data_IF_967943248067
#
_entry.id   IF_967943248067
#
_cell.length_a   1.000
_cell.length_b   1.000
_cell.length_c   1.000
_cell.angle_alpha   90.00
_cell.angle_beta   90.00
_cell.angle_gamma   90.00
#
_symmetry.space_group_name_H-M   'P 1'
#
loop_
_entity.id
_entity.type
_entity.pdbx_description
1 polymer ?
#
# COMPACT_ATOMS: atom_id res chain seq x y z
N UNK A 1 -24.07 -14.48 1.91
CA UNK A 1 -25.61 -13.41 2.27
C UNK A 1 -25.84 -14.26 4.28
N UNK A 2 -25.73 -12.92 4.34
CA UNK A 2 -26.06 -12.40 5.67
C UNK A 2 -27.29 -11.10 6.37
N UNK A 3 -28.16 -11.14 7.25
CA UNK A 3 -28.54 -10.21 7.60
C UNK A 3 -28.22 -9.28 8.40
N UNK A 4 -28.23 -8.20 8.10
CA UNK A 4 -27.36 -7.09 9.05
C UNK A 4 -28.52 -6.67 9.69
N UNK A 5 -27.85 -6.35 11.28
CA UNK A 5 -28.87 -5.80 12.23
C UNK A 5 -27.78 -4.64 12.84
N UNK A 6 -28.48 -3.65 13.94
CA UNK A 6 -28.08 -2.86 14.21
C UNK A 6 -26.58 -3.84 15.53
N UNK A 7 -26.76 -4.96 15.92
CA UNK A 7 -26.38 -5.88 16.48
C UNK A 7 -24.72 -6.32 16.00
N UNK A 8 -24.80 -6.57 14.68
CA UNK A 8 -23.75 -7.05 13.88
C UNK A 8 -23.13 -6.41 12.94
N UNK A 9 -24.05 -4.87 12.20
CA UNK A 9 -23.44 -4.13 11.53
C UNK A 9 -21.85 -3.49 11.49
N UNK A 10 -21.40 -3.35 13.02
CA UNK A 10 -19.85 -3.00 13.07
C UNK A 10 -18.72 -4.73 12.81
N UNK A 11 -19.29 -5.65 13.14
CA UNK A 11 -18.54 -6.63 13.07
C UNK A 11 -18.71 -7.45 11.39
N UNK A 12 -19.81 -7.75 10.91
CA UNK A 12 -20.30 -8.05 9.78
C UNK A 12 -19.97 -7.37 8.58
N UNK A 13 -20.04 -6.38 8.69
CA UNK A 13 -20.18 -5.58 7.57
C UNK A 13 -19.22 -4.36 7.59
N UNK A 14 -19.02 -3.45 8.71
CA UNK A 14 -17.53 -2.56 8.53
C UNK A 14 -16.47 -3.58 9.04
N UNK A 15 -15.81 -4.37 9.62
CA UNK A 15 -14.90 -5.05 10.13
C UNK A 15 -14.52 -5.74 8.94
N UNK A 16 -15.74 -6.40 8.46
CA UNK A 16 -15.57 -7.48 7.60
C UNK A 16 -14.78 -7.04 5.83
N UNK A 17 -15.32 -5.68 5.88
CA UNK A 17 -15.54 -5.28 4.79
C UNK A 17 -13.97 -4.72 4.42
N UNK A 18 -13.09 -4.40 5.58
CA UNK A 18 -11.72 -4.58 5.73
C UNK A 18 -11.06 -5.66 4.64
N UNK A 19 -11.06 -7.05 4.92
CA UNK A 19 -11.36 -8.29 4.63
C UNK A 19 -11.31 -8.35 2.73
N UNK A 20 -12.55 -8.22 2.87
CA UNK A 20 -13.53 -8.37 1.95
C UNK A 20 -14.80 -7.80 1.38
N UNK A 21 -14.62 -7.27 0.15
CA UNK A 21 -16.13 -6.25 -0.16
C UNK A 21 -17.30 -6.76 -0.12
N UNK A 22 -18.26 -5.68 0.73
CA UNK A 22 -19.18 -6.41 1.20
C UNK A 22 -20.46 -5.14 0.25
N UNK A 23 -21.59 -5.95 -0.59
CA UNK A 23 -21.91 -5.22 -1.11
C UNK A 23 -23.72 -5.38 -0.16
N UNK A 24 -23.90 -4.60 0.18
CA UNK A 24 -25.02 -3.97 1.08
C UNK A 24 -26.65 -3.93 0.17
N UNK A 25 -27.67 -5.00 0.06
CA UNK A 25 -28.67 -4.80 -0.24
C UNK A 25 -29.87 -3.91 0.75
N UNK A 26 -30.22 -2.42 0.86
CA UNK A 26 -31.14 -2.57 1.68
C UNK A 26 -32.65 -2.19 0.57
N UNK A 27 -33.55 -3.38 1.40
CA UNK A 27 -34.79 -3.72 0.82
C UNK A 27 -35.95 -3.58 1.97
N UNK A 28 -37.08 -4.74 1.64
CA UNK A 28 -38.18 -4.54 1.94
C UNK A 28 -39.67 -5.07 1.13
N UNK A 29 -40.34 -5.96 2.45
CA UNK A 29 -41.06 -6.91 1.66
C UNK A 29 -42.36 -5.99 0.72
N UNK A 30 -42.45 -5.10 0.84
CA UNK A 30 -43.24 -4.48 -0.16
C UNK A 30 -42.64 -3.76 -1.33
N UNK A 31 -41.57 -3.36 -1.73
CA UNK A 31 -40.69 -3.38 -2.53
C UNK A 31 -40.82 -3.83 -3.56
N UNK A 32 -41.23 -3.66 -4.63
CA UNK A 32 -41.77 -4.58 -5.78
C UNK A 32 -40.78 -4.39 -6.78
N UNK A 33 -39.28 -3.64 -7.17
CA UNK A 33 -38.31 -3.96 -7.60
C UNK A 33 -36.93 -4.28 -7.07
N UNK A 34 -37.24 -4.31 -5.57
CA UNK A 34 -36.29 -5.68 -4.21
C UNK A 34 -36.60 -6.96 -4.55
N UNK A 35 -37.77 -7.14 -5.03
CA UNK A 35 -38.03 -8.83 -5.51
C UNK A 35 -37.46 -9.43 -7.00
N UNK A 36 -37.29 -8.52 -7.52
CA UNK A 36 -36.68 -8.81 -8.93
C UNK A 36 -34.60 -8.75 -9.08
N UNK A 37 -34.37 -7.40 -8.14
CA UNK A 37 -32.72 -7.68 -7.92
C UNK A 37 -32.60 -8.40 -6.74
N UNK A 38 -32.72 -8.98 -6.05
CA UNK A 38 -32.83 -9.76 -4.65
C UNK A 38 -31.81 -11.02 -5.48
N UNK A 39 -32.63 -11.67 -6.64
CA UNK A 39 -32.00 -12.97 -6.94
C UNK A 39 -30.96 -12.56 -7.62
N UNK A 40 -30.67 -11.31 -8.79
CA UNK A 40 -30.10 -11.49 -9.73
C UNK A 40 -28.37 -11.01 -8.82
N UNK A 41 -28.73 -10.41 -7.42
CA UNK A 41 -27.31 -10.07 -6.95
C UNK A 41 -27.23 -11.36 -6.36
N UNK A 42 -27.99 -12.32 -5.61
CA UNK A 42 -27.57 -13.66 -5.15
C UNK A 42 -26.79 -14.61 -6.06
N UNK A 43 -26.86 -14.41 -7.36
CA UNK A 43 -26.50 -15.32 -8.65
C UNK A 43 -25.03 -14.29 -9.06
N UNK A 44 -25.32 -13.57 -8.78
CA UNK A 44 -23.57 -12.53 -8.60
C UNK A 44 -22.75 -13.06 -7.80
N UNK A 45 -23.73 -13.05 -6.43
CA UNK A 45 -22.65 -13.28 -5.25
C UNK A 45 -21.99 -14.92 -5.28
N UNK A 46 -22.49 -15.99 -6.10
CA UNK A 46 -22.10 -17.31 -6.23
C UNK A 46 -20.94 -16.89 -7.75
N UNK A 47 -21.57 -16.58 -8.90
CA UNK A 47 -20.85 -16.28 -9.64
C UNK A 47 -19.35 -15.11 -10.00
N UNK A 48 -19.21 -14.67 -8.91
CA UNK A 48 -17.52 -13.75 -8.36
C UNK A 48 -17.51 -15.13 -7.26
N UNK A 49 -17.70 -16.31 -7.00
CA UNK A 49 -17.07 -16.82 -6.22
C UNK A 49 -16.15 -16.89 -4.85
N UNK A 50 -17.08 -15.79 -4.26
CA UNK A 50 -16.45 -15.29 -2.87
C UNK A 50 -15.61 -13.88 -3.12
N UNK A 51 -15.52 -13.62 -4.06
CA UNK A 51 -14.68 -12.33 -3.97
C UNK A 51 -15.18 -11.10 -3.55
N UNK A 52 -16.52 -11.26 -3.73
CA UNK A 52 -17.56 -10.31 -2.50
C UNK A 52 -18.29 -11.25 -2.05
N UNK A 53 -18.88 -10.02 -0.52
CA UNK A 53 -19.99 -11.20 -0.05
C UNK A 53 -21.52 -9.97 -0.12
N UNK A 54 -22.54 -10.96 -0.58
CA UNK A 54 -23.81 -9.96 -0.44
C UNK A 54 -24.42 -10.03 1.28
N UNK A 55 -24.70 -8.98 1.62
CA UNK A 55 -25.42 -8.59 2.78
C UNK A 55 -26.93 -7.75 2.52
N UNK A 56 -27.61 -7.86 3.63
CA UNK A 56 -29.31 -7.75 3.30
C UNK A 56 -29.53 -6.60 4.42
N UNK A 57 -29.82 -5.82 4.27
CA UNK A 57 -30.22 -5.19 5.30
C UNK A 57 -31.69 -4.63 4.75
N UNK A 58 -32.97 -5.05 6.17
CA UNK A 58 -34.14 -4.66 6.02
C UNK A 58 -34.59 -3.16 6.41
N UNK A 59 -34.91 -2.49 5.65
CA UNK A 59 -35.45 -0.80 5.97
C UNK A 59 -36.84 -0.93 7.49
N UNK A 60 -37.70 -2.09 7.18
CA UNK A 60 -38.49 -1.85 8.10
C UNK A 60 -38.14 -2.35 9.62
N UNK A 61 -37.28 -2.89 10.06
CA UNK A 61 -36.64 -3.81 10.58
C UNK A 61 -35.68 -2.78 11.38
N UNK A 62 -34.45 -2.45 10.73
CA UNK A 62 -33.69 -1.74 10.57
C UNK A 62 -33.38 -0.23 10.07
N UNK A 63 -34.91 0.58 10.72
CA UNK A 63 -34.82 1.63 10.07
C UNK A 63 -33.82 2.71 10.12
N UNK A 64 -32.95 3.18 11.41
CA UNK A 64 -31.86 3.91 11.47
C UNK A 64 -31.05 3.84 10.69
N UNK A 65 -30.66 2.24 10.66
CA UNK A 65 -29.26 1.95 9.84
C UNK A 65 -30.01 2.70 8.15
N UNK A 66 -30.98 1.90 7.33
CA UNK A 66 -31.44 2.55 6.63
C UNK A 66 -31.43 3.94 6.47
N UNK A 67 -32.09 4.59 7.30
CA UNK A 67 -32.21 5.98 7.33
C UNK A 67 -30.72 6.77 7.32
N UNK A 68 -30.11 6.69 7.88
CA UNK A 68 -28.51 7.35 7.49
C UNK A 68 -27.88 6.94 5.99
N UNK A 69 -28.00 5.59 5.72
CA UNK A 69 -27.25 5.47 4.46
C UNK A 69 -28.33 5.90 3.69
N UNK A 70 -29.58 6.18 3.32
CA UNK A 70 -29.99 6.89 2.54
C UNK A 70 -29.43 8.35 2.42
N UNK A 71 -29.47 8.89 3.54
CA UNK A 71 -28.93 10.48 3.82
C UNK A 71 -27.70 10.64 3.47
N UNK A 72 -26.80 9.41 3.73
CA UNK A 72 -25.54 9.80 2.68
C UNK A 72 -25.35 9.32 1.60
N UNK A 73 -26.00 8.84 0.66
CA UNK A 73 -26.11 9.01 -0.33
C UNK A 73 -27.13 9.54 -0.99
N UNK A 74 -28.07 10.90 -0.06
CA UNK A 74 -29.03 11.72 -0.79
C UNK A 74 -30.29 10.92 -1.59
N UNK A 75 -30.20 9.92 -1.16
CA UNK A 75 -31.64 8.87 -1.77
C UNK A 75 -32.93 9.08 -0.77
N UNK A 76 -34.27 8.36 -1.43
CA UNK A 76 -35.20 8.63 -0.30
C UNK A 76 -36.04 6.95 -0.73
N UNK A 77 -35.41 6.74 -1.86
CA UNK A 77 -35.86 5.12 -2.32
C UNK A 77 -35.14 3.98 -1.93
N UNK A 78 -36.00 2.91 -2.08
CA UNK A 78 -35.27 1.34 -1.76
C UNK A 78 -35.73 0.81 -3.29
N UNK A 79 -35.28 -0.68 -4.09
CA UNK A 79 -33.79 -0.97 -3.47
C UNK A 79 -32.68 0.25 -3.30
N UNK A 80 -31.53 0.20 -2.35
CA UNK A 80 -30.26 1.00 -2.58
C UNK A 80 -29.11 -0.02 -1.86
N UNK A 81 -27.84 -0.22 -2.70
CA UNK A 81 -27.37 -0.83 -2.59
C UNK A 81 -25.74 -0.28 -2.74
N UNK A 82 -25.39 -0.49 -1.27
CA UNK A 82 -23.78 -0.06 -1.12
C UNK A 82 -22.85 -0.85 -0.97
N UNK A 83 -22.09 -0.08 -2.35
CA UNK A 83 -20.59 -1.07 -1.63
C UNK A 83 -19.63 -0.96 -0.37
N UNK A 84 -19.67 -1.52 0.46
CA UNK A 84 -18.27 -1.39 1.67
C UNK A 84 -17.17 -1.86 1.46
N UNK A 85 -16.00 -1.08 1.47
CA UNK A 85 -14.68 -1.88 1.04
C UNK A 85 -13.29 -1.14 1.78
N UNK A 86 -12.76 -1.64 2.66
CA UNK A 86 -11.45 -1.44 3.56
C UNK A 86 -12.36 -0.46 4.93
N UNK A 87 -13.50 -1.27 5.61
CA UNK A 87 -14.49 -0.65 6.66
C UNK A 87 -15.09 0.76 6.20
N UNK A 88 -15.01 0.96 4.53
CA UNK A 88 -16.29 2.48 4.42
C UNK A 88 -16.86 1.86 3.66
N UNK A 89 -18.42 2.61 3.24
CA UNK A 89 -19.15 2.96 2.36
C UNK A 89 -18.08 3.42 1.06
N UNK A 90 -17.67 2.95 -0.21
CA UNK A 90 -17.32 3.53 -1.22
C UNK A 90 -17.78 3.87 -2.72
N UNK A 91 -18.95 3.41 -2.88
CA UNK A 91 -19.78 3.53 -4.00
C UNK A 91 -21.66 3.03 -3.92
N UNK A 92 -22.33 3.24 -4.23
CA UNK A 92 -23.59 2.75 -4.13
C UNK A 92 -24.37 3.20 -5.58
N UNK A 93 -25.47 2.09 -5.74
CA UNK A 93 -26.58 2.36 -6.62
C UNK A 93 -28.11 2.37 -6.10
N UNK A 94 -28.66 3.28 -7.06
CA UNK A 94 -30.40 3.25 -6.46
C UNK A 94 -31.54 2.18 -7.38
N UNK A 95 -32.46 1.42 -7.03
CA UNK A 95 -33.12 1.14 -8.57
C UNK A 95 -32.61 -0.17 -8.41
N UNK A 96 -33.37 -1.00 -9.31
CA UNK A 96 -33.39 -2.37 -9.79
C UNK A 96 -32.45 -2.09 -11.30
N UNK A 97 -31.30 -1.93 -11.23
CA UNK A 97 -30.26 -2.13 -12.12
C UNK A 97 -30.41 -3.85 -12.94
N UNK A 98 -30.37 -3.65 -14.60
CA UNK A 98 -30.01 -5.59 -15.52
C UNK A 98 -28.45 -5.39 -14.91
N UNK A 99 -28.46 -6.59 -15.14
CA UNK A 99 -27.45 -7.42 -14.37
C UNK A 99 -25.87 -7.03 -15.45
N UNK A 100 -25.97 -6.55 -16.17
CA UNK A 100 -24.91 -6.17 -16.81
C UNK A 100 -24.18 -4.66 -16.34
N UNK A 101 -24.91 -3.94 -15.63
CA UNK A 101 -24.97 -2.72 -14.68
C UNK A 101 -24.71 -2.89 -13.86
N UNK A 102 -24.98 -4.14 -13.18
CA UNK A 102 -24.65 -4.58 -11.28
C UNK A 102 -22.97 -4.99 -11.81
N UNK A 103 -22.93 -5.94 -12.91
CA UNK A 103 -21.59 -6.13 -13.40
C UNK A 103 -20.43 -5.02 -13.03
N UNK A 104 -20.68 -4.49 -14.66
CA UNK A 104 -20.27 -3.17 -14.48
C UNK A 104 -19.52 -2.23 -13.14
N UNK A 105 -20.54 -2.07 -11.92
CA UNK A 105 -20.48 -1.87 -10.66
C UNK A 105 -19.81 -2.23 -9.66
N UNK A 106 -20.05 -3.60 -9.24
CA UNK A 106 -18.86 -4.81 -8.99
C UNK A 106 -17.54 -4.57 -9.41
N UNK A 107 -17.41 -5.05 -10.99
CA UNK A 107 -15.85 -4.94 -11.22
C UNK A 107 -15.13 -3.52 -10.97
N UNK A 108 -15.67 -2.67 -10.48
CA UNK A 108 -14.74 -1.39 -9.88
C UNK A 108 -14.41 -1.33 -8.33
N UNK A 109 -15.36 -2.71 -8.01
CA UNK A 109 -14.37 -2.63 -6.53
C UNK A 109 -14.09 -3.92 -6.03
N UNK A 110 -14.81 -4.87 -7.07
CA UNK A 110 -14.21 -6.40 -6.51
C UNK A 110 -13.06 -6.92 -7.38
N UNK A 111 -11.91 -7.29 -6.27
CA UNK A 111 -10.73 -7.61 -7.06
C UNK A 111 -11.12 -8.82 -8.33
N UNK A 112 -9.79 -8.89 -9.42
CA UNK A 112 -10.12 -10.34 -10.18
C UNK A 112 -9.76 -11.31 -9.51
N UNK A 113 -9.79 -12.06 -10.38
CA UNK A 113 -8.76 -13.51 -9.56
C UNK A 113 -7.67 -13.72 -9.53
N UNK A 114 -6.67 -12.78 -10.29
CA UNK A 114 -5.62 -12.65 -10.37
C UNK A 114 -4.98 -11.47 -9.49
N UNK A 115 -6.08 -11.02 -9.17
CA UNK A 115 -5.77 -10.12 -8.12
C UNK A 115 -5.77 -10.60 -6.73
N UNK A 116 -6.65 -11.18 -6.48
CA UNK A 116 -6.68 -12.07 -5.28
C UNK A 116 -5.44 -13.34 -5.19
N UNK A 117 -5.06 -13.47 -6.36
CA UNK A 117 -4.02 -14.79 -6.31
C UNK A 117 -2.37 -13.58 -6.14
N UNK A 118 -2.42 -12.67 -6.49
CA UNK A 118 -1.56 -11.96 -6.60
C UNK A 118 -1.60 -11.47 -4.97
N UNK A 119 -2.49 -11.23 -4.07
CA UNK A 119 -2.41 -11.20 -3.02
C UNK A 119 -1.95 -11.79 -2.12
N UNK A 120 -2.14 -13.17 -2.38
CA UNK A 120 -2.02 -14.27 -1.43
C UNK A 120 -0.74 -14.03 -1.78
N UNK A 121 0.22 -14.65 -3.20
CA UNK A 121 1.31 -14.77 -3.28
C UNK A 121 2.24 -13.74 -2.45
N UNK A 122 1.91 -12.55 -2.27
CA UNK A 122 2.51 -11.49 -1.34
C UNK A 122 2.40 -12.03 -0.05
N UNK A 123 1.76 -12.43 0.92
CA UNK A 123 1.53 -12.93 2.09
C UNK A 123 2.00 -14.34 1.78
N UNK A 124 2.14 -15.02 1.52
CA UNK A 124 3.25 -16.69 1.33
C UNK A 124 4.74 -15.61 1.53
N UNK A 125 5.37 -14.87 0.48
CA UNK A 125 6.22 -14.07 0.40
C UNK A 125 6.61 -13.28 1.98
N UNK A 126 5.57 -12.35 2.53
CA UNK A 126 6.37 -11.65 3.91
C UNK A 126 6.18 -12.99 4.63
N UNK A 127 5.59 -14.43 5.17
CA UNK A 127 5.71 -15.62 5.98
C UNK A 127 7.03 -16.02 5.47
N UNK A 128 7.34 -16.06 4.35
CA UNK A 128 8.90 -16.51 4.28
C UNK A 128 10.25 -16.01 4.22
N UNK A 129 9.59 -14.75 4.09
CA UNK A 129 10.77 -13.46 4.95
C UNK A 129 10.99 -13.32 6.24
N UNK A 130 9.86 -13.92 7.06
CA UNK A 130 10.12 -14.04 8.20
C UNK A 130 10.50 -15.11 8.82
N UNK A 131 10.55 -16.28 8.64
CA UNK A 131 11.55 -17.84 8.06
C UNK A 131 12.44 -17.39 8.06
N UNK A 132 12.72 -16.37 6.95
CA UNK A 132 14.37 -16.40 6.26
C UNK A 132 14.59 -16.70 4.83
N UNK A 133 13.60 -17.71 4.45
CA UNK A 133 13.63 -18.31 3.09
C UNK A 133 13.65 -17.07 2.29
N UNK A 134 14.41 -16.41 1.83
CA UNK A 134 14.61 -14.87 0.83
C UNK A 134 13.98 -15.43 -0.85
N UNK A 135 14.65 -16.41 -1.23
CA UNK A 135 14.80 -16.94 -2.44
C UNK A 135 13.20 -17.37 -2.96
N UNK A 136 12.47 -18.26 -1.72
CA UNK A 136 11.05 -17.85 -1.94
C UNK A 136 10.52 -17.55 -1.99
N UNK A 137 10.60 -16.35 -1.61
CA UNK A 137 9.78 -14.87 -1.53
C UNK A 137 10.06 -14.16 -1.97
N UNK A 138 11.12 -13.99 -2.87
CA UNK A 138 10.91 -13.07 -4.03
C UNK A 138 10.85 -13.83 -5.02
N UNK A 139 10.72 -14.99 -5.46
CA UNK A 139 9.60 -15.98 -6.64
C UNK A 139 8.36 -15.84 -6.38
N UNK A 140 7.87 -15.65 -4.98
CA UNK A 140 6.60 -15.24 -4.95
C UNK A 140 6.42 -13.61 -5.32
N UNK A 141 6.99 -13.19 -4.95
CA UNK A 141 6.60 -11.56 -4.93
C UNK A 141 6.79 -11.29 -6.60
N UNK A 142 7.84 -12.09 -7.58
CA UNK A 142 7.71 -11.78 -8.47
C UNK A 142 6.09 -12.29 -9.61
N UNK A 143 5.81 -13.65 -8.93
CA UNK A 143 4.48 -14.11 -9.39
C UNK A 143 3.10 -13.16 -9.13
N UNK A 144 3.07 -12.48 -8.40
CA UNK A 144 2.39 -11.39 -7.66
C UNK A 144 2.64 -10.03 -8.71
N UNK A 145 3.49 -9.34 -8.91
CA UNK A 145 3.45 -8.54 -9.57
C UNK A 145 3.38 -8.73 -11.20
N UNK A 146 4.03 -10.40 -11.52
CA UNK A 146 2.91 -10.66 -13.02
C UNK A 146 2.05 -11.12 -13.14
N UNK A 147 1.23 -11.29 -12.18
CA UNK A 147 -0.74 -11.35 -12.14
C UNK A 147 -1.11 -9.79 -11.57
N UNK A 148 -0.63 -8.61 -10.81
CA UNK A 148 -1.28 -7.70 -10.72
C UNK A 148 -0.02 -6.65 -10.89
N UNK A 149 0.24 -6.30 -12.42
CA UNK A 149 1.26 -5.44 -12.66
C UNK A 149 1.23 -4.16 -12.09
N UNK A 150 -0.10 -3.60 -12.12
CA UNK A 150 -0.09 -1.86 -11.80
C UNK A 150 -0.41 -2.30 -9.75
N UNK A 151 -0.33 -3.07 -9.57
CA UNK A 151 0.12 -3.08 -8.26
C UNK A 151 1.56 -2.68 -7.25
N UNK A 152 1.66 -1.33 -7.21
CA UNK A 152 2.98 -0.68 -7.05
C UNK A 152 3.16 -1.46 -5.37
N UNK A 153 2.53 -1.76 -4.70
CA UNK A 153 2.98 -2.48 -3.07
C UNK A 153 4.11 -3.65 -3.42
N UNK A 154 3.07 -4.33 -4.46
CA UNK A 154 3.53 -5.67 -4.01
C UNK A 154 5.73 -5.61 -5.18
N UNK A 155 5.41 -4.75 -6.15
CA UNK A 155 6.67 -3.93 -6.76
C UNK A 155 7.61 -3.38 -5.77
N UNK A 156 6.86 -2.62 -5.38
CA UNK A 156 8.28 -2.13 -3.88
C UNK A 156 8.51 -3.57 -3.60
N UNK A 157 7.62 -4.34 -2.49
CA UNK A 157 8.76 -5.47 -1.82
C UNK A 157 9.26 -6.08 -2.77
N UNK A 158 8.89 -6.34 -4.17
CA UNK A 158 10.04 -7.70 -4.81
C UNK A 158 11.01 -6.83 -4.99
N UNK A 159 11.26 -5.70 -5.60
CA UNK A 159 11.86 -4.53 -5.44
C UNK A 159 13.13 -4.17 -4.50
N UNK A 160 12.65 -4.20 -3.25
CA UNK A 160 13.16 -4.40 -1.78
C UNK A 160 13.88 -5.50 -1.80
N UNK A 161 13.15 -6.61 -1.51
CA UNK A 161 13.54 -7.88 -1.51
C UNK A 161 14.66 -8.55 -2.33
N UNK A 162 14.31 -8.17 -4.18
CA UNK A 162 15.82 -8.33 -4.74
C UNK A 162 17.42 -7.51 -4.25
N UNK A 163 16.87 -6.22 -4.27
CA UNK A 163 18.04 -4.87 -3.93
C UNK A 163 18.86 -5.80 -2.49
N UNK A 164 18.06 -6.10 -1.25
CA UNK A 164 18.54 -6.72 -0.68
C UNK A 164 19.11 -7.91 -0.55
N UNK A 165 18.98 -9.27 -1.16
CA UNK A 165 19.28 -10.12 -2.00
C UNK A 165 21.03 -9.96 -2.91
N UNK A 166 20.97 -8.58 -3.18
CA UNK A 166 22.12 -8.37 -4.43
C UNK A 166 21.84 -8.69 -6.06
N UNK A 167 20.44 -9.09 -6.11
CA UNK A 167 20.04 -9.75 -7.36
C UNK A 167 19.54 -8.40 -8.34
N UNK A 168 20.54 -7.54 -8.63
CA UNK A 168 20.82 -6.21 -9.44
C UNK A 168 19.96 -6.07 -10.24
N UNK A 169 20.56 -7.30 -11.30
CA UNK A 169 19.85 -7.49 -12.62
C UNK A 169 18.05 -7.95 -12.69
N UNK A 170 17.74 -8.29 -11.85
CA UNK A 170 16.38 -8.82 -11.95
C UNK A 170 15.68 -7.13 -11.17
N UNK A 171 16.16 -7.44 -9.98
CA UNK A 171 15.34 -5.91 -9.81
C UNK A 171 15.58 -4.49 -10.97
N UNK A 172 16.31 -4.27 -11.69
CA UNK A 172 16.45 -3.57 -12.80
C UNK A 172 15.58 -4.12 -13.81
N UNK A 173 15.26 -5.18 -13.81
CA UNK A 173 13.91 -5.69 -14.78
C UNK A 173 12.35 -5.58 -13.74
N UNK A 174 12.76 -5.71 -12.92
CA UNK A 174 11.17 -5.59 -11.96
C UNK A 174 10.80 -3.69 -12.22
N UNK A 175 11.48 -3.07 -12.07
CA UNK A 175 11.60 -1.49 -12.08
C UNK A 175 11.30 -0.55 -13.54
N UNK A 176 11.82 -1.33 -14.20
CA UNK A 176 11.99 -0.49 -15.84
C UNK A 176 10.58 -0.49 -16.82
N UNK A 177 9.40 -1.39 -16.22
CA UNK A 177 8.14 -0.79 -16.47
C UNK A 177 7.72 0.57 -15.87
N UNK A 178 8.16 0.75 -14.50
CA UNK A 178 7.77 1.78 -13.87
C UNK A 178 8.39 2.84 -13.90
N UNK A 179 10.04 3.10 -14.50
CA UNK A 179 11.04 4.05 -14.82
C UNK A 179 10.66 5.24 -15.15
N UNK A 180 9.60 5.37 -16.02
CA UNK A 180 9.05 6.47 -16.69
C UNK A 180 7.94 6.76 -16.16
N UNK A 181 7.51 6.11 -15.02
CA UNK A 181 5.64 6.91 -14.72
C UNK A 181 5.78 8.12 -14.57
N UNK A 182 4.98 8.88 -14.82
CA UNK A 182 4.41 10.38 -14.60
C UNK A 182 4.29 10.78 -13.14
N UNK A 183 4.19 9.95 -12.53
CA UNK A 183 3.55 9.83 -11.18
C UNK A 183 3.89 8.49 -10.31
N UNK A 184 5.33 8.00 -9.61
CA UNK A 184 5.29 7.25 -8.85
C UNK A 184 5.68 6.91 -7.42
N UNK A 185 5.54 6.26 -7.10
CA UNK A 185 5.87 6.24 -5.34
C UNK A 185 6.45 6.66 -5.28
N UNK A 186 6.81 7.19 -4.20
CA UNK A 186 8.28 7.58 -3.45
C UNK A 186 8.95 6.53 -3.17
N UNK A 187 8.73 5.63 -2.23
CA UNK A 187 8.99 4.28 -2.35
C UNK A 187 9.91 3.29 -3.37
N UNK A 188 9.22 3.48 -4.87
CA UNK A 188 9.65 2.70 -5.80
C UNK A 188 10.71 4.06 -6.47
N UNK A 189 10.71 5.07 -6.28
CA UNK A 189 12.10 6.16 -6.60
C UNK A 189 13.04 5.53 -5.68
N UNK A 190 12.95 5.65 -4.28
CA UNK A 190 14.29 4.96 -3.53
C UNK A 190 14.35 3.91 -3.89
N UNK A 191 13.98 2.92 -4.17
CA UNK A 191 14.57 1.65 -4.80
C UNK A 191 15.09 2.07 -6.33
N UNK A 192 14.52 2.95 -7.13
CA UNK A 192 15.54 3.51 -8.40
C UNK A 192 16.58 4.03 -8.04
N UNK A 193 16.67 5.05 -6.90
CA UNK A 193 18.12 5.37 -6.39
C UNK A 193 19.32 4.31 -5.74
N UNK A 194 18.45 3.10 -5.12
CA UNK A 194 19.46 2.59 -4.46
C UNK A 194 20.11 1.57 -6.05
N UNK A 195 18.87 0.70 -6.93
CA UNK A 195 19.89 0.14 -7.76
C UNK A 195 20.61 1.39 -8.51
N UNK A 196 20.41 2.42 -8.88
CA UNK A 196 21.83 3.62 -9.27
C UNK A 196 22.56 3.34 -8.91
N UNK A 197 22.63 3.27 -7.59
CA UNK A 197 23.87 3.04 -6.57
C UNK A 197 24.74 1.90 -6.81
N UNK A 198 23.92 0.74 -6.69
CA UNK A 198 24.38 -0.39 -7.07
C UNK A 198 25.05 -0.76 -8.24
N UNK A 199 24.94 -0.32 -9.45
CA UNK A 199 24.73 -0.59 -10.71
C UNK A 199 26.27 0.34 -11.00
N UNK A 200 26.37 1.80 -10.34
CA UNK A 200 27.16 2.45 -10.14
C UNK A 200 28.65 1.78 -8.98
N UNK A 201 28.38 1.13 -8.47
CA UNK A 201 29.70 1.19 -7.58
C UNK A 201 30.35 -0.14 -7.91
N UNK A 202 30.30 -0.57 -8.86
CA UNK A 202 30.86 -1.87 -9.98
C UNK A 202 32.23 -0.49 -10.47
N UNK A 203 31.97 0.49 -11.01
CA UNK A 203 32.50 1.21 -12.12
C UNK A 203 33.77 2.50 -11.00
N UNK A 204 33.35 2.11 -10.03
CA UNK A 204 33.52 3.20 -8.71
C UNK A 204 34.70 3.71 -7.70
N UNK A 205 35.67 4.67 -8.12
CA UNK A 205 36.41 4.72 -7.24
C UNK A 205 36.65 3.78 -5.87
N UNK A 206 37.86 3.48 -5.27
CA UNK A 206 37.79 2.93 -4.01
C UNK A 206 37.51 3.86 -3.13
N UNK A 207 37.00 3.38 -1.95
CA UNK A 207 36.97 4.56 -0.80
C UNK A 207 38.08 4.91 -0.32
N UNK A 208 38.84 4.50 -0.29
CA UNK A 208 40.18 5.45 0.05
C UNK A 208 41.02 6.19 -1.03
N UNK A 209 41.01 6.32 -1.75
CA UNK A 209 40.65 7.10 -2.76
C UNK A 209 39.82 8.62 -2.80
N UNK A 210 38.47 7.82 -2.90
CA UNK A 210 37.56 8.80 -2.11
C UNK A 210 37.61 9.66 -1.06
N UNK A 211 37.98 9.03 0.25
CA UNK A 211 38.43 9.77 1.46
C UNK A 211 39.69 10.70 0.85
N UNK A 212 40.42 10.65 0.19
CA UNK A 212 41.66 11.24 0.15
C UNK A 212 41.62 12.58 -0.74
N UNK A 213 40.47 12.57 -1.57
CA UNK A 213 39.77 13.17 -2.63
C UNK A 213 39.23 14.31 -1.60
N UNK A 214 38.35 13.73 -1.03
CA UNK A 214 37.38 14.49 0.06
C UNK A 214 38.07 15.50 1.00
N UNK A 215 39.32 14.95 1.82
CA UNK A 215 40.47 14.86 2.67
C UNK A 215 41.58 16.35 1.91
N UNK A 216 41.45 16.32 1.37
CA UNK A 216 41.93 17.54 -0.06
C UNK A 216 41.21 18.51 -0.02
N UNK A 217 39.75 18.48 -0.51
CA UNK A 217 38.74 19.64 -0.80
C UNK A 217 37.50 19.02 -0.20
N UNK A 218 37.23 19.29 1.23
CA UNK A 218 36.01 19.33 1.68
C UNK A 218 34.55 19.42 1.41
N UNK A 219 34.88 20.38 -0.05
CA UNK A 219 33.64 20.33 -1.13
C UNK A 219 33.58 19.71 -2.33
N UNK A 220 34.29 18.54 -2.40
CA UNK A 220 34.38 18.01 -3.26
C UNK A 220 33.05 16.77 -3.25
N UNK A 221 31.62 17.50 -3.65
CA UNK A 221 30.79 16.50 -3.44
C UNK A 221 30.46 15.50 -4.28
N UNK A 222 30.92 15.82 -5.36
CA UNK A 222 31.22 14.96 -6.53
C UNK A 222 31.84 13.01 -5.62
N UNK A 223 32.90 13.13 -5.37
CA UNK A 223 33.47 12.19 -4.61
C UNK A 223 32.66 12.24 -3.15
N UNK A 224 32.40 13.19 -2.60
CA UNK A 224 31.36 12.44 -1.01
C UNK A 224 30.22 11.92 -1.20
N UNK A 225 29.67 12.18 -2.79
CA UNK A 225 28.21 11.23 -3.25
C UNK A 225 28.54 9.78 -3.86
N UNK A 226 29.53 9.82 -4.70
CA UNK A 226 30.03 8.29 -4.96
C UNK A 226 30.37 7.71 -3.55
N UNK A 227 31.27 8.31 -2.51
CA UNK A 227 31.56 7.21 -1.69
C UNK A 227 30.08 6.82 -0.69
N UNK A 228 29.11 7.76 -0.56
CA UNK A 228 27.73 7.50 -0.19
C UNK A 228 26.94 6.59 -1.37
N UNK A 229 27.56 6.82 -2.14
CA UNK A 229 26.56 5.61 -3.31
C UNK A 229 27.08 4.30 -2.68
N UNK A 230 28.71 4.03 -2.95
CA UNK A 230 29.26 3.27 -2.21
C UNK A 230 28.37 2.43 -0.93
N UNK A 231 28.77 3.32 -0.24
CA UNK A 231 28.10 2.73 1.12
C UNK A 231 26.22 2.42 1.49
N UNK A 232 25.98 2.61 0.39
CA UNK A 232 24.36 2.82 -0.14
C UNK A 232 24.50 1.36 -0.48
N UNK A 233 24.85 0.58 -1.93
CA UNK A 233 24.95 -0.46 -2.62
C UNK A 233 25.69 -1.55 -1.30
N UNK A 234 26.21 -1.03 -0.46
CA UNK A 234 27.11 -2.12 0.57
C UNK A 234 25.98 -2.24 2.00
N UNK A 235 24.77 -1.75 1.82
CA UNK A 235 23.51 -2.05 2.82
C UNK A 235 24.26 -1.05 3.93
N UNK A 236 25.18 -0.05 4.42
CA UNK A 236 25.76 0.71 5.01
C UNK A 236 24.99 2.04 4.78
N UNK A 237 24.15 1.91 5.45
CA UNK A 237 22.96 2.92 5.44
C UNK A 237 23.49 4.31 6.34
N UNK A 238 23.48 4.39 7.23
CA UNK A 238 24.13 4.99 8.36
C UNK A 238 25.22 5.94 7.65
N UNK A 239 26.02 5.28 7.47
CA UNK A 239 27.90 5.72 6.62
C UNK A 239 26.81 6.57 5.44
N UNK A 240 26.32 6.11 4.45
CA UNK A 240 25.95 6.71 3.37
C UNK A 240 24.74 7.99 3.68
N UNK A 241 23.95 7.95 5.14
CA UNK A 241 23.71 9.03 5.30
C UNK A 241 24.67 9.86 6.05
N UNK A 242 25.78 9.84 6.66
CA UNK A 242 26.25 10.59 7.26
C UNK A 242 27.25 11.28 5.88
N UNK A 243 27.24 10.89 5.46
CA UNK A 243 28.22 11.29 3.89
C UNK A 243 27.32 12.14 2.96
N UNK A 244 26.07 12.12 3.01
CA UNK A 244 25.03 13.14 2.39
C UNK A 244 24.64 14.05 3.20
N UNK A 245 24.47 13.70 4.51
CA UNK A 245 24.48 14.91 5.50
C UNK A 245 25.59 16.23 4.95
N UNK A 246 26.83 15.63 5.11
CA UNK A 246 27.73 16.93 5.25
C UNK A 246 27.86 17.15 3.73
N UNK A 247 27.30 16.95 2.59
CA UNK A 247 26.90 17.62 1.55
C UNK A 247 25.65 18.36 1.59
N UNK A 248 24.30 18.18 2.13
CA UNK A 248 23.32 18.76 2.53
C UNK A 248 23.53 19.95 3.35
N UNK A 249 24.38 19.84 4.26
CA UNK A 249 24.64 21.11 5.28
C UNK A 249 25.68 22.54 4.85
N UNK A 250 26.68 21.81 3.66
CA UNK A 250 27.21 22.94 3.08
C UNK A 250 26.45 23.18 1.47
N UNK A 251 25.80 22.69 1.17
CA UNK A 251 25.25 23.03 -0.01
C UNK A 251 24.07 22.17 -0.36
N UNK A 252 22.41 22.84 0.02
CA UNK A 252 21.66 22.29 0.31
C UNK A 252 20.82 21.48 -1.40
N UNK A 253 21.51 22.64 -2.23
CA UNK A 253 20.72 22.52 -3.62
C UNK A 253 22.01 21.55 -5.05
N UNK A 254 22.39 21.65 -4.26
CA UNK A 254 23.48 20.69 -5.33
C UNK A 254 23.35 19.75 -5.79
N UNK A 255 23.45 19.60 -7.58
CA UNK A 255 23.08 18.74 -8.44
C UNK A 255 21.83 18.16 -8.25
N UNK A 256 20.78 19.44 -8.45
CA UNK A 256 18.95 19.66 -8.23
C UNK A 256 18.69 18.89 -6.92
N UNK A 257 19.30 18.78 -5.69
CA UNK A 257 19.29 18.10 -3.97
C UNK A 257 19.18 16.65 -4.02
N UNK A 258 20.36 16.11 -5.15
CA UNK A 258 20.41 14.68 -5.70
C UNK A 258 20.57 14.40 -4.00
N UNK A 259 21.56 14.76 -2.85
CA UNK A 259 21.89 14.64 -2.30
C UNK A 259 21.18 14.28 -0.98
N UNK A 260 19.75 15.45 -1.09
CA UNK A 260 18.89 14.67 0.28
C UNK A 260 17.79 13.76 -0.81
N UNK A 261 17.21 13.61 -1.52
CA UNK A 261 16.60 12.63 -2.46
C UNK A 261 17.66 11.65 -1.74
N UNK A 262 18.71 11.01 -2.69
CA UNK A 262 18.94 10.19 -1.92
C UNK A 262 19.11 9.55 -0.49
N UNK A 263 19.46 10.89 0.68
CA UNK A 263 19.39 10.58 1.99
C UNK A 263 17.86 10.43 2.20
N UNK A 264 16.42 10.63 1.29
CA UNK A 264 15.66 10.49 1.81
C UNK A 264 14.91 8.88 1.50
N UNK A 265 15.20 8.40 0.26
CA UNK A 265 15.37 7.29 -0.36
C UNK A 265 16.11 5.92 0.89
N UNK A 266 17.44 6.50 1.56
CA UNK A 266 18.14 5.25 2.13
C UNK A 266 17.40 4.95 3.69
N UNK A 267 16.33 6.95 4.13
CA UNK A 267 15.59 6.15 5.05
C UNK A 267 14.26 5.60 4.86
N UNK A 268 13.99 5.70 3.77
CA UNK A 268 12.67 4.98 3.07
C UNK A 268 13.33 2.93 3.47
N UNK A 269 14.51 3.00 2.84
CA UNK A 269 14.81 1.32 2.59
C UNK A 269 15.06 1.00 4.60
N UNK A 270 15.26 1.69 5.23
CA UNK A 270 15.31 1.43 6.50
C UNK A 270 14.06 1.67 7.08
N UNK A 271 13.17 2.18 6.67
CA UNK A 271 11.78 2.00 7.20
C UNK A 271 11.26 0.66 7.06
N UNK A 272 10.42 0.02 8.35
CA UNK A 272 9.99 -1.49 8.24
C UNK A 272 8.46 -0.97 7.51
N UNK A 273 8.51 -1.97 6.58
CA UNK A 273 6.69 -1.78 6.42
C UNK A 273 5.93 -1.50 7.67
N UNK A 274 5.06 -0.58 7.47
CA UNK A 274 3.50 -0.15 8.45
C UNK A 274 3.17 -1.77 8.09
N UNK A 275 3.51 -2.47 9.37
CA UNK A 275 2.55 -3.39 9.60
C UNK A 275 0.85 -3.48 8.97
N UNK A 276 0.61 -4.37 8.49
CA UNK A 276 -0.62 -4.83 7.37
C UNK A 276 -1.70 -4.69 9.32
N UNK A 277 -2.46 -4.25 8.88
CA UNK A 277 -3.81 -3.89 10.17
C UNK A 277 -4.21 -4.87 10.52
N UNK A 278 -3.92 -6.11 11.41
CA UNK A 278 -4.40 -7.19 11.90
C UNK A 278 -4.36 -6.73 13.48
N UNK A 279 -4.30 -5.89 13.84
CA UNK A 279 -4.87 -5.56 15.34
C UNK A 279 -6.27 -5.01 14.99
N UNK A 280 -7.08 -6.17 15.34
CA UNK A 280 -8.38 -5.98 16.30
C UNK A 280 -8.06 -5.04 17.43
N UNK A 281 -9.36 -3.93 17.39
CA UNK A 281 -9.32 -3.57 17.86
C UNK A 281 -10.74 -3.95 18.73
N UNK A 282 -10.69 -4.69 20.08
CA UNK A 282 -12.13 -5.46 20.39
C UNK A 282 -12.68 -4.13 21.34
N UNK A 283 -13.65 -4.02 21.81
CA UNK A 283 -14.65 -2.51 21.51
C UNK A 283 -14.74 -1.68 22.89
N UNK A 284 -15.23 -0.92 22.04
CA UNK A 284 -15.95 0.42 22.78
C UNK A 284 -16.78 0.65 22.44
N UNK A 285 -18.13 0.84 23.14
CA UNK A 285 -19.52 1.65 22.28
C UNK A 285 -19.18 2.57 22.77
N UNK A 286 -20.58 3.41 21.75
CA UNK A 286 -20.58 4.59 21.55
C UNK A 286 -19.58 5.24 20.75
N UNK A 287 -20.32 5.29 19.44
CA UNK A 287 -19.84 6.51 18.69
C UNK A 287 -19.27 7.50 19.02
N UNK A 288 -17.74 7.61 19.21
CA UNK A 288 -17.14 8.58 18.50
C UNK A 288 -16.40 9.08 17.74
N UNK A 289 -16.63 9.88 16.88
CA UNK A 289 -15.62 9.96 15.60
C UNK A 289 -14.19 10.98 16.25
N UNK A 290 -13.69 10.05 16.83
CA UNK A 290 -11.77 10.45 17.05
C UNK A 290 -10.77 9.62 17.10
N UNK A 291 -10.54 8.97 15.90
CA UNK A 291 -9.64 7.85 16.08
C UNK A 291 -8.50 8.20 16.02
N UNK A 292 -7.81 8.50 17.65
CA UNK A 292 -6.83 8.26 17.82
C UNK A 292 -5.71 7.52 17.32
N UNK A 293 -4.46 7.70 16.22
CA UNK A 293 -4.00 6.77 15.40
C UNK A 293 -3.12 6.21 16.42
N UNK A 294 -2.94 4.99 16.55
CA UNK A 294 -1.62 4.19 17.32
C UNK A 294 -0.99 4.11 16.16
N UNK A 295 0.00 4.87 16.67
CA UNK A 295 1.64 5.36 15.83
C UNK A 295 2.61 3.90 16.11
N UNK A 296 2.96 2.77 15.25
CA UNK A 296 3.93 1.89 16.15
C UNK A 296 5.28 2.94 16.08
N UNK A 297 5.86 2.25 17.05
CA UNK A 297 6.90 2.75 17.46
C UNK A 297 7.41 3.50 16.48
N UNK A 298 8.11 4.19 15.90
CA UNK A 298 9.28 4.18 15.18
C UNK A 298 10.75 3.71 15.58
N UNK A 299 11.59 3.34 14.58
CA UNK A 299 12.31 3.05 14.72
C UNK A 299 13.58 3.88 15.51
N UNK A 300 14.29 4.00 16.97
CA UNK A 300 14.82 4.88 17.41
C UNK A 300 15.91 5.41 16.49
N UNK A 301 16.59 4.89 15.64
CA UNK A 301 17.73 5.19 14.88
C UNK A 301 17.29 5.81 13.72
N UNK A 302 16.31 5.24 12.68
CA UNK A 302 15.32 6.23 11.74
C UNK A 302 15.13 7.67 12.66
N UNK A 303 14.16 7.77 13.50
CA UNK A 303 14.25 8.84 14.08
C UNK A 303 15.10 9.91 14.29
N UNK A 304 16.77 9.56 14.97
CA UNK A 304 17.96 10.21 15.16
C UNK A 304 18.46 10.83 13.46
N UNK A 305 17.85 10.14 12.53
CA UNK A 305 18.89 10.30 11.07
C UNK A 305 17.37 11.45 10.31
N UNK A 306 16.37 11.06 10.83
CA UNK A 306 15.24 11.91 10.20
C UNK A 306 15.88 13.56 11.25
N UNK A 307 15.37 13.70 12.19
CA UNK A 307 16.06 14.78 13.08
C UNK A 307 17.44 15.44 12.31
N UNK A 308 18.32 14.83 12.37
CA UNK A 308 19.57 15.21 11.69
C UNK A 308 19.05 16.15 10.22
N UNK A 309 18.50 15.68 9.54
CA UNK A 309 17.97 16.29 8.29
C UNK A 309 17.28 17.43 8.57
N UNK A 310 16.03 17.21 9.34
CA UNK A 310 15.41 18.43 8.98
C UNK A 310 16.09 19.47 10.17
N UNK A 311 17.59 19.38 11.04
CA UNK A 311 17.84 20.69 11.45
C UNK A 311 19.21 21.13 10.05
N UNK A 312 19.78 19.92 9.32
CA UNK A 312 20.18 20.68 8.29
C UNK A 312 19.27 21.06 7.25
N UNK A 313 18.33 21.16 7.07
CA UNK A 313 17.16 21.83 6.12
C UNK A 313 16.92 23.34 6.83
N UNK A 314 16.59 23.74 7.93
CA UNK A 314 16.79 24.96 8.91
C UNK A 314 17.81 25.26 8.91
#
# INVERSE_FOLDING_TARGET
MIDITLQNFEADLIHASVDQPILLDVWAPWCGPCKSLGPVLEKLEVAYAGRFKLAKLNADTEPDIAGQLSQMFGVRSIPLCVMFKGGQPVDGFVGALAEAEIRQFLDKHVPTPEELEAEEDVEAAEAMLAEGETDGAIEKLQEAVALNPGNDNARFDCLRALLMAGRIDDARATFDPVAGKMLLDARLVACGLWLDACEKAVASRSPEVLAAAIAANRRDFDARFELAQLHFAAQRFTDAMDELLEIVMRDKAWNEELARKTYVAVLTMMSKPPATKSESSAPKGTLELAGKVNTTPADPLVDQYRRKLSMALF
#
